data_IF_612168935636
#
_entry.id   IF_612168935636
#
_cell.length_a   1.000
_cell.length_b   1.000
_cell.length_c   1.000
_cell.angle_alpha   90.00
_cell.angle_beta   90.00
_cell.angle_gamma   90.00
#
_symmetry.space_group_name_H-M   'P 1'
#
loop_
_entity.id
_entity.type
_entity.pdbx_description
1 polymer ?
#
# COMPACT_ATOMS: atom_id res chain seq x y z
N UNK A 1 -11.33 7.19 -13.04
CA UNK A 1 -11.45 5.78 -12.89
C UNK A 1 -12.49 6.12 -11.87
N UNK A 2 -13.45 5.07 -10.96
CA UNK A 2 -14.61 5.05 -10.53
C UNK A 2 -14.69 3.46 -9.95
N UNK A 3 -15.33 3.53 -9.02
CA UNK A 3 -15.56 2.38 -8.16
C UNK A 3 -16.04 0.65 -9.18
N UNK A 4 -16.98 1.61 -10.24
CA UNK A 4 -17.54 0.21 -11.23
C UNK A 4 -16.64 -0.16 -12.13
N UNK A 5 -15.96 1.04 -12.72
CA UNK A 5 -14.28 0.42 -13.81
C UNK A 5 -13.89 -0.29 -13.20
N UNK A 6 -13.23 0.16 -11.25
CA UNK A 6 -12.27 -0.95 -11.03
C UNK A 6 -12.99 -2.71 -10.84
N UNK A 7 -14.48 -2.84 -10.27
CA UNK A 7 -14.84 -3.56 -10.17
C UNK A 7 -14.59 -4.68 -11.80
N UNK A 8 -15.56 -3.64 -12.94
CA UNK A 8 -15.15 -4.68 -14.37
C UNK A 8 -13.84 -4.79 -14.35
N UNK A 9 -12.64 -4.07 -14.02
CA UNK A 9 -11.38 -4.58 -14.54
C UNK A 9 -10.62 -5.56 -13.46
N UNK A 10 -11.15 -6.28 -12.33
CA UNK A 10 -11.29 -7.38 -11.83
C UNK A 10 -10.69 -7.06 -10.18
N UNK A 11 -10.73 -5.77 -9.42
CA UNK A 11 -10.45 -5.21 -8.83
C UNK A 11 -11.42 -5.55 -7.53
N UNK A 12 -11.09 -5.92 -6.29
CA UNK A 12 -11.70 -6.13 -5.10
C UNK A 12 -11.86 -5.57 -3.88
N UNK A 13 -12.84 -4.42 -3.81
CA UNK A 13 -12.61 -3.59 -2.39
C UNK A 13 -12.36 -4.21 -0.99
N UNK A 14 -12.10 -3.63 -0.02
CA UNK A 14 -11.30 -4.20 1.16
C UNK A 14 -11.68 -2.90 2.13
N UNK A 15 -12.43 -2.91 2.86
CA UNK A 15 -12.37 -1.67 4.24
C UNK A 15 -11.80 -2.30 4.73
N UNK A 16 -11.14 -0.98 5.66
CA UNK A 16 -10.01 -1.41 5.98
C UNK A 16 -10.48 -1.20 7.70
N UNK A 17 -10.13 -1.51 8.33
CA UNK A 17 -10.43 -1.61 9.85
C UNK A 17 -9.55 -0.49 10.81
N UNK A 18 -9.42 -0.09 11.40
CA UNK A 18 -8.16 0.69 12.58
C UNK A 18 -7.60 1.72 12.00
N UNK A 19 -6.42 2.20 11.73
CA UNK A 19 -5.57 2.95 11.36
C UNK A 19 -5.69 2.39 9.78
N UNK A 20 -5.75 1.82 8.79
CA UNK A 20 -6.08 1.54 7.71
C UNK A 20 -7.25 1.77 6.99
N UNK A 21 -8.35 2.13 7.84
CA UNK A 21 -9.57 2.61 7.63
C UNK A 21 -9.28 3.89 7.46
N UNK A 22 -8.64 4.76 7.87
CA UNK A 22 -8.44 5.82 7.79
C UNK A 22 -7.78 6.49 6.47
N UNK A 23 -7.36 5.43 5.53
CA UNK A 23 -7.23 5.47 4.22
C UNK A 23 -8.54 5.37 3.16
N UNK A 24 -9.59 4.89 4.24
CA UNK A 24 -10.75 4.73 2.94
C UNK A 24 -10.43 3.17 2.81
N UNK A 25 -11.65 2.77 1.70
CA UNK A 25 -11.78 1.67 0.87
C UNK A 25 -10.33 1.41 0.11
N UNK A 26 -9.63 0.17 0.22
CA UNK A 26 -8.72 0.44 -0.25
C UNK A 26 -8.56 -1.04 -1.15
N UNK A 27 -8.43 -0.93 -2.41
CA UNK A 27 -8.55 -1.92 -3.83
C UNK A 27 -7.71 -3.00 -3.94
N UNK A 28 -8.26 -3.88 -4.13
CA UNK A 28 -6.90 -5.02 -4.84
C UNK A 28 -6.90 -5.65 -5.56
N UNK A 29 -5.96 -5.25 -6.84
CA UNK A 29 -6.30 -6.46 -7.91
C UNK A 29 -5.16 -7.57 -8.24
N UNK A 30 -5.34 -8.65 -8.67
CA UNK A 30 -4.84 -9.84 -8.31
C UNK A 30 -4.43 -10.17 -9.83
N UNK A 31 -3.72 -10.48 -10.37
CA UNK A 31 -2.96 -11.08 -11.84
C UNK A 31 -1.97 -12.32 -11.30
N UNK A 32 -2.38 -13.98 -11.69
CA UNK A 32 -1.37 -15.00 -10.99
C UNK A 32 -0.60 -14.47 -9.46
N UNK A 33 0.70 -14.35 -9.57
CA UNK A 33 1.38 -13.78 -7.72
C UNK A 33 1.24 -12.45 -7.56
N UNK A 34 0.68 -12.06 -9.20
CA UNK A 34 1.38 -9.99 -8.60
C UNK A 34 -0.24 -9.37 -8.38
N UNK A 35 -0.20 -8.17 -7.03
CA UNK A 35 -0.68 -7.80 -6.33
C UNK A 35 -1.03 -6.58 -6.85
N UNK A 36 -1.75 -5.81 -7.15
CA UNK A 36 -1.53 -4.25 -6.52
C UNK A 36 -2.58 -3.82 -5.97
N UNK A 37 -2.41 -2.82 -5.17
CA UNK A 37 -3.23 -2.05 -3.92
C UNK A 37 -3.03 -0.83 -4.67
N UNK A 38 -4.53 -0.32 -4.25
CA UNK A 38 -5.03 1.28 -5.01
C UNK A 38 -6.23 2.25 -3.86
N UNK A 39 -6.03 2.91 -3.58
CA UNK A 39 -6.72 3.84 -3.36
C UNK A 39 -7.30 5.14 -3.71
N UNK A 40 -8.45 5.85 -3.55
CA UNK A 40 -8.89 7.10 -3.96
C UNK A 40 -8.71 8.20 -2.82
N UNK A 41 -7.88 9.00 -3.24
CA UNK A 41 -7.78 10.04 -2.24
C UNK A 41 -8.87 11.28 -2.23
N UNK A 42 -9.05 11.77 -1.27
CA UNK A 42 -10.18 12.39 -0.69
C UNK A 42 -9.81 13.68 -0.09
N UNK A 43 -10.88 14.88 0.38
CA UNK A 43 -10.49 15.84 1.13
C UNK A 43 -9.48 15.51 2.30
N UNK A 44 -10.39 14.40 2.89
CA UNK A 44 -9.26 13.86 4.39
C UNK A 44 -7.58 13.36 3.99
N UNK A 45 -7.83 13.57 3.28
CA UNK A 45 -6.14 12.90 2.73
C UNK A 45 -5.27 14.54 2.17
N UNK A 46 -5.82 15.66 2.36
CA UNK A 46 -5.61 16.56 1.57
C UNK A 46 -3.91 17.43 2.78
N UNK A 47 -3.49 18.32 1.67
CA UNK A 47 -2.72 18.65 2.72
C UNK A 47 -3.39 20.01 2.44
N UNK A 48 -3.40 20.79 3.90
CA UNK A 48 -3.91 22.26 3.96
C UNK A 48 -3.27 23.03 2.96
N UNK A 49 -2.10 22.88 3.32
CA UNK A 49 -1.61 24.40 2.07
C UNK A 49 -1.13 24.05 0.79
N UNK A 50 -1.72 22.53 0.01
CA UNK A 50 -2.25 22.90 -1.26
C UNK A 50 -3.02 21.64 -1.11
N UNK A 51 -3.37 21.76 -2.80
CA UNK A 51 -4.76 20.67 -3.50
C UNK A 51 -3.85 19.40 -3.93
N UNK A 52 -3.21 18.88 -3.13
CA UNK A 52 -2.35 17.52 -3.13
C UNK A 52 -2.45 16.81 -2.08
N UNK A 53 -2.03 15.37 -2.02
CA UNK A 53 -1.88 14.56 -1.40
C UNK A 53 -1.01 14.82 -0.19
N UNK A 54 -1.33 15.08 1.24
CA UNK A 54 -0.69 14.63 2.35
C UNK A 54 0.88 13.59 2.42
N UNK A 55 2.11 14.03 2.27
CA UNK A 55 2.57 12.87 2.45
C UNK A 55 2.55 11.59 3.30
N UNK A 56 2.06 12.01 4.19
CA UNK A 56 2.14 11.08 5.69
C UNK A 56 0.94 9.81 4.93
N UNK A 57 -0.17 10.49 4.23
CA UNK A 57 -1.14 9.73 3.68
C UNK A 57 -0.44 8.63 2.75
N UNK A 58 0.45 9.38 2.36
CA UNK A 58 1.53 8.38 1.13
C UNK A 58 1.97 7.62 1.62
N UNK A 59 3.15 8.01 2.70
CA UNK A 59 3.69 6.60 3.23
C UNK A 59 2.76 5.84 3.90
N UNK A 60 1.32 5.99 4.47
CA UNK A 60 0.31 5.48 5.02
C UNK A 60 0.05 4.30 3.86
N UNK A 61 0.13 4.94 3.02
CA UNK A 61 -0.39 3.85 1.80
C UNK A 61 0.76 2.99 1.50
N UNK A 62 1.65 3.53 1.62
CA UNK A 62 3.39 2.87 0.99
C UNK A 62 3.04 1.85 2.38
N UNK A 63 3.30 1.85 3.56
CA UNK A 63 3.50 0.83 4.79
C UNK A 63 2.42 -0.23 4.57
N UNK A 64 1.15 0.00 3.91
CA UNK A 64 0.10 -0.91 3.86
C UNK A 64 0.44 -1.59 2.45
N UNK A 65 0.99 -1.34 1.47
CA UNK A 65 0.88 -1.85 0.02
C UNK A 65 2.10 -2.72 0.14
N UNK A 66 3.16 -2.29 0.84
CA UNK A 66 4.52 -2.64 1.02
C UNK A 66 4.41 -3.93 1.92
N UNK A 67 3.52 -3.93 3.33
CA UNK A 67 3.29 -4.98 4.25
C UNK A 67 2.36 -5.83 3.96
N UNK A 68 1.62 -5.41 2.69
CA UNK A 68 0.57 -6.32 2.12
C UNK A 68 1.50 -7.78 1.27
N UNK A 69 2.47 -7.48 0.90
CA UNK A 69 3.50 -7.66 -0.38
C UNK A 69 4.01 -8.74 0.74
N UNK A 70 5.05 -8.09 2.00
CA UNK A 70 5.44 -8.93 2.59
C UNK A 70 4.78 -9.79 3.68
N UNK A 71 3.37 -9.89 3.94
CA UNK A 71 2.62 -11.34 4.35
C UNK A 71 2.06 -11.73 3.59
N UNK A 72 1.86 -11.82 2.37
CA UNK A 72 1.65 -12.66 1.29
C UNK A 72 2.94 -13.44 0.82
N UNK A 73 4.48 -13.19 0.64
CA UNK A 73 5.28 -13.92 0.74
C UNK A 73 5.54 -14.81 1.97
N UNK A 74 4.61 -14.38 3.35
CA UNK A 74 4.86 -15.33 4.60
C UNK A 74 3.83 -16.07 4.49
N UNK A 75 3.12 -16.24 3.75
CA UNK A 75 1.40 -17.29 3.95
C UNK A 75 0.70 -16.47 4.91
N UNK A 76 0.43 -15.29 4.86
CA UNK A 76 -0.21 -14.56 5.46
C UNK A 76 0.11 -14.53 7.08
N UNK A 77 1.56 -14.99 7.46
CA UNK A 77 1.91 -14.97 8.79
C UNK A 77 2.09 -13.59 8.88
N UNK A 78 1.77 -13.11 10.58
CA UNK A 78 2.01 -11.36 11.01
C UNK A 78 3.79 -11.29 10.90
N UNK A 79 3.46 -10.13 10.27
CA UNK A 79 4.88 -9.00 10.32
C UNK A 79 4.58 -7.44 10.78
N UNK A 80 5.80 -7.31 10.98
CA UNK A 80 5.13 -5.52 11.44
C UNK A 80 6.61 -4.45 10.94
N UNK A 81 6.29 -3.48 10.33
CA UNK A 81 6.87 -2.54 9.89
C UNK A 81 8.42 -2.31 10.54
N UNK A 82 9.38 -2.81 10.47
CA UNK A 82 10.73 -2.44 11.01
C UNK A 82 11.68 -0.96 10.39
N UNK A 83 11.60 -0.95 9.30
CA UNK A 83 12.08 0.10 8.83
C UNK A 83 10.87 0.03 7.73
N UNK A 84 10.78 2.00 7.09
CA UNK A 84 10.02 2.30 6.13
C UNK A 84 10.84 3.65 5.46
N UNK A 85 11.22 4.00 4.00
CA UNK A 85 11.95 4.90 4.00
C UNK A 85 11.40 4.92 2.67
N UNK A 86 11.06 6.61 2.31
CA UNK A 86 10.20 7.16 1.07
C UNK A 86 11.18 8.37 0.63
N UNK A 87 10.89 8.55 -0.99
CA UNK A 87 11.26 9.34 -1.36
C UNK A 87 9.79 10.47 -2.36
N UNK A 88 10.07 11.33 -2.01
CA UNK A 88 8.90 11.94 -2.45
C UNK A 88 9.22 12.49 -3.85
N UNK A 89 9.29 11.75 -4.94
CA UNK A 89 9.53 12.22 -6.79
C UNK A 89 8.86 13.60 -7.17
N UNK A 90 7.27 13.35 -6.91
CA UNK A 90 6.34 14.28 -7.45
C UNK A 90 4.85 14.54 -7.02
N UNK A 91 4.35 14.80 -6.77
CA UNK A 91 2.72 14.90 -6.10
C UNK A 91 1.62 14.11 -6.53
N UNK A 92 0.88 13.57 -5.82
CA UNK A 92 -0.49 13.11 -6.61
C UNK A 92 -1.76 14.23 -6.12
N UNK A 93 -2.25 14.59 -6.97
CA UNK A 93 -3.79 15.71 -6.76
C UNK A 93 -4.68 14.77 -5.90
N UNK A 94 -5.74 15.55 -5.07
CA UNK A 94 -6.67 15.00 -4.35
C UNK A 94 -7.60 14.50 -5.96
N UNK A 95 -8.60 13.50 -5.22
CA UNK A 95 -9.50 12.65 -5.88
C UNK A 95 -8.91 11.69 -6.90
N UNK A 96 -7.21 11.67 -7.03
CA UNK A 96 -6.84 10.99 -7.84
C UNK A 96 -6.85 9.17 -7.48
N UNK A 97 -6.85 8.18 -8.09
CA UNK A 97 -6.97 6.83 -7.94
C UNK A 97 -4.91 6.51 -8.09
N UNK A 98 -5.03 6.43 -6.47
CA UNK A 98 -3.23 6.39 -6.17
C UNK A 98 -3.22 4.68 -5.79
N UNK A 99 -2.13 4.02 -6.28
CA UNK A 99 -2.17 2.72 -6.51
C UNK A 99 -0.19 2.11 -6.18
N UNK A 100 -0.36 0.87 -5.77
CA UNK A 100 1.05 0.55 -5.70
C UNK A 100 1.10 -1.26 -6.06
N UNK A 101 1.98 -1.48 -6.13
CA UNK A 101 2.38 -2.94 -6.84
C UNK A 101 3.94 -3.56 -5.87
N UNK A 102 3.94 -3.84 -4.72
CA UNK A 102 4.88 -4.42 -3.88
C UNK A 102 5.34 -5.62 -4.80
N UNK A 103 7.09 -5.54 -4.94
CA UNK A 103 8.00 -6.26 -4.82
C UNK A 103 8.74 -6.57 -3.62
N UNK A 104 8.75 -7.86 -3.61
CA UNK A 104 9.25 -8.36 -2.69
C UNK A 104 10.78 -9.20 -3.16
N UNK A 105 11.41 -8.15 -2.35
CA UNK A 105 13.32 -8.29 -3.00
C UNK A 105 13.85 -9.24 -2.32
N UNK A 106 13.63 -9.61 -1.21
CA UNK A 106 13.95 -10.87 0.03
C UNK A 106 13.25 -11.55 0.94
N UNK A 107 12.69 -12.77 0.58
CA UNK A 107 12.19 -13.42 1.85
C UNK A 107 13.04 -14.28 2.98
N UNK A 108 13.14 -13.51 4.08
CA UNK A 108 14.15 -14.59 5.30
C UNK A 108 13.65 -14.82 5.81
N UNK A 109 14.21 -15.96 7.35
CA UNK A 109 13.28 -15.97 8.45
C UNK A 109 13.11 -15.37 9.14
N UNK A 110 13.80 -14.10 9.32
CA UNK A 110 13.15 -13.33 10.24
C UNK A 110 12.74 -11.85 9.83
N UNK A 111 13.19 -11.38 8.51
CA UNK A 111 12.89 -10.09 7.88
C UNK A 111 12.49 -10.74 6.75
N UNK A 112 11.43 -9.26 6.02
CA UNK A 112 11.07 -9.51 4.87
C UNK A 112 11.43 -8.17 4.09
N UNK A 113 12.08 -7.90 3.09
CA UNK A 113 12.43 -6.72 2.32
C UNK A 113 11.43 -6.38 1.06
N UNK A 114 11.06 -5.15 1.02
CA UNK A 114 9.90 -5.26 0.00
C UNK A 114 10.30 -3.32 -0.79
N UNK A 115 9.77 -3.36 -1.85
CA UNK A 115 9.95 -1.74 -2.80
C UNK A 115 8.56 -2.22 -3.02
N UNK A 116 8.64 -0.95 -3.86
CA UNK A 116 7.77 -0.56 -4.33
C UNK A 116 7.65 1.40 -4.63
N UNK A 117 6.85 1.83 -6.35
CA UNK A 117 6.69 2.58 -6.39
C UNK A 117 5.41 3.12 -6.26
N UNK A 118 4.82 4.07 -5.69
CA UNK A 118 3.25 4.31 -5.43
C UNK A 118 2.88 5.52 -6.66
N UNK A 119 1.90 5.31 -7.49
CA UNK A 119 2.01 6.20 -8.63
C UNK A 119 0.55 6.40 -8.62
N UNK A 120 -0.19 7.57 -10.13
CA UNK A 120 -1.30 8.13 -10.07
C UNK A 120 -1.19 7.82 -11.49
N UNK A 121 -1.81 6.85 -12.03
CA UNK A 121 -1.59 6.35 -13.37
C UNK A 121 -0.33 5.67 -13.61
N UNK A 122 0.48 6.09 -14.90
CA UNK A 122 2.07 5.52 -15.08
C UNK A 122 2.85 6.75 -14.17
N UNK A 123 2.42 7.65 -13.28
CA UNK A 123 3.32 8.59 -12.73
C UNK A 123 3.85 8.02 -11.77
N UNK A 124 4.98 7.91 -11.24
CA UNK A 124 5.43 8.03 -10.09
C UNK A 124 5.68 9.00 -8.88
N UNK A 125 4.33 8.87 -7.50
CA UNK A 125 4.83 9.95 -6.97
C UNK A 125 5.48 9.85 -6.01
N UNK A 126 5.83 8.60 -4.87
CA UNK A 126 6.71 8.44 -4.32
C UNK A 126 7.52 6.89 -4.76
N UNK A 127 9.04 6.72 -4.72
CA UNK A 127 9.43 5.27 -4.25
C UNK A 127 9.83 5.29 -2.67
N UNK A 128 9.42 3.62 -2.86
CA UNK A 128 9.39 3.25 -1.31
C UNK A 128 9.83 1.86 -1.11
N UNK A 129 11.07 1.88 0.27
CA UNK A 129 11.71 0.40 0.87
C UNK A 129 11.20 0.32 1.72
N UNK A 130 11.34 -0.75 2.17
CA UNK A 130 10.98 -1.29 3.65
C UNK A 130 11.50 -2.94 3.94
N UNK A 131 11.43 -3.12 5.10
CA UNK A 131 11.51 -4.22 5.65
C UNK A 131 10.46 -4.25 7.19
N UNK A 132 10.10 -5.50 6.96
CA UNK A 132 8.53 -6.25 8.06
C UNK A 132 9.59 -7.21 8.70
N UNK A 133 9.96 -7.25 10.00
CA UNK A 133 10.09 -8.14 10.97
C UNK A 133 8.79 -9.28 10.90
N UNK A 134 9.46 -10.58 10.77
CA UNK A 134 8.80 -11.57 11.01
C UNK A 134 7.96 -11.87 12.60
N UNK A 135 6.70 -11.79 12.99
CA UNK A 135 6.33 -12.38 14.04
C UNK A 135 6.31 -13.71 14.46
N UNK A 136 6.65 -14.49 15.28
CA UNK A 136 6.03 -15.62 16.30
C UNK A 136 4.85 -16.15 15.75
N UNK A 137 4.70 -16.78 15.75
CA UNK A 137 3.36 -17.39 15.68
C UNK A 137 2.78 -17.57 17.07
N UNK A 138 2.01 -16.51 18.07
CA UNK A 138 1.92 -17.51 19.52
C UNK A 138 0.89 -18.86 19.25
N UNK A 139 1.36 -20.27 19.59
CA UNK A 139 0.63 -21.44 19.83
C UNK A 139 -1.24 -20.74 20.02
N UNK A 140 -1.73 -20.98 19.38
CA UNK A 140 -3.31 -20.59 19.93
C UNK A 140 -3.43 -21.64 20.91
N UNK A 141 -3.73 -20.64 22.01
CA UNK A 141 -4.28 -21.19 23.69
C UNK A 141 -5.55 -21.81 23.29
#
# INVERSE_FOLDING_TARGET
MNAETLKAEGWKSLDGAGFTGTLGTIWIRSIGSQHTLGFFSDSRHCNQSADVVHGGALMTFADISLGYGAARALGHSACVTAQLQTHFVSSAPVGAFISCQPEVVRKGASLVFTRGLICVGDKAVVSADGIWKVLEQKPRA
#
